data_IF_033448501058
#
_entry.id   IF_033448501058
#
_cell.length_a   1.000
_cell.length_b   1.000
_cell.length_c   1.000
_cell.angle_alpha   90.00
_cell.angle_beta   90.00
_cell.angle_gamma   90.00
#
_symmetry.space_group_name_H-M   'P 1'
#
loop_
_entity.id
_entity.type
_entity.pdbx_description
1 polymer ?
#
# COMPACT_ATOMS: atom_id res chain seq x y z
N UNK A 1 -15.70 -105.59 16.21
CA UNK A 1 -15.30 -104.38 15.49
C UNK A 1 -15.36 -103.09 14.59
N UNK A 2 -15.18 -102.00 15.41
CA UNK A 2 -16.18 -101.07 15.24
C UNK A 2 -14.90 -99.72 14.58
N UNK A 3 -15.42 -99.36 13.58
CA UNK A 3 -14.66 -98.21 12.44
C UNK A 3 -15.51 -96.76 13.47
N UNK A 4 -13.99 -96.14 13.41
CA UNK A 4 -13.89 -94.72 13.23
C UNK A 4 -15.31 -93.68 13.48
N UNK A 5 -15.73 -92.72 13.93
CA UNK A 5 -16.31 -91.82 14.22
C UNK A 5 -14.98 -90.06 14.19
N UNK A 6 -14.09 -89.89 12.89
CA UNK A 6 -13.41 -88.93 12.94
C UNK A 6 -13.70 -87.31 11.51
N UNK A 7 -14.74 -87.07 12.18
CA UNK A 7 -15.41 -86.13 11.58
C UNK A 7 -16.08 -84.96 12.24
N UNK A 8 -15.39 -84.26 13.48
CA UNK A 8 -16.40 -83.07 13.52
C UNK A 8 -15.56 -82.00 14.49
N UNK A 9 -13.95 -82.45 14.87
CA UNK A 9 -13.43 -81.51 15.46
C UNK A 9 -12.39 -80.84 15.25
N UNK A 10 -12.35 -80.52 13.88
CA UNK A 10 -11.26 -79.69 12.85
C UNK A 10 -12.03 -78.16 12.93
N UNK A 11 -13.27 -78.03 12.32
CA UNK A 11 -13.81 -76.90 11.78
C UNK A 11 -14.14 -75.97 12.71
N UNK A 12 -14.50 -76.49 14.03
CA UNK A 12 -14.12 -75.78 15.28
C UNK A 12 -12.63 -75.22 15.98
N UNK A 13 -11.58 -75.66 15.83
CA UNK A 13 -10.33 -75.53 15.86
C UNK A 13 -10.17 -73.93 14.95
N UNK A 14 -10.17 -74.18 14.05
CA UNK A 14 -9.98 -73.38 12.83
C UNK A 14 -11.12 -72.51 12.72
N UNK A 15 -11.87 -72.17 13.53
CA UNK A 15 -12.61 -70.94 13.71
C UNK A 15 -12.16 -70.23 14.72
N UNK A 16 -11.33 -71.06 15.79
CA UNK A 16 -11.10 -70.40 16.89
C UNK A 16 -9.75 -69.91 16.65
N UNK A 17 -9.31 -70.04 15.63
CA UNK A 17 -7.40 -69.75 15.20
C UNK A 17 -7.66 -68.46 14.23
N UNK A 18 -8.71 -68.40 13.53
CA UNK A 18 -9.34 -67.23 12.26
C UNK A 18 -9.30 -66.13 13.33
N UNK A 19 -10.51 -66.21 14.56
CA UNK A 19 -10.77 -64.92 15.23
C UNK A 19 -9.65 -63.93 15.50
N UNK A 20 -8.49 -64.57 16.00
CA UNK A 20 -7.08 -63.60 16.97
C UNK A 20 -6.51 -63.45 15.66
N UNK A 21 -6.58 -63.57 14.41
CA UNK A 21 -5.62 -63.27 13.29
C UNK A 21 -6.30 -62.36 12.67
N UNK A 22 -7.50 -62.41 12.50
CA UNK A 22 -8.89 -61.36 11.93
C UNK A 22 -8.35 -59.64 12.99
N UNK A 23 -8.63 -60.14 13.62
CA UNK A 23 -8.69 -59.17 15.35
C UNK A 23 -6.70 -58.69 15.08
N UNK A 24 -5.78 -59.42 15.06
CA UNK A 24 -4.32 -58.58 15.04
C UNK A 24 -4.39 -57.85 13.69
N UNK A 25 -4.89 -58.56 12.20
CA UNK A 25 -4.93 -57.62 11.26
C UNK A 25 -5.65 -56.03 11.17
N UNK A 26 -6.71 -56.33 12.26
CA UNK A 26 -7.89 -55.02 12.02
C UNK A 26 -7.03 -54.01 13.14
N UNK A 27 -6.24 -54.89 14.05
CA UNK A 27 -5.60 -53.77 14.71
C UNK A 27 -4.31 -53.04 13.96
N UNK A 28 -3.52 -53.97 13.42
CA UNK A 28 -2.53 -53.52 12.73
C UNK A 28 -2.55 -52.10 12.04
N UNK A 29 -4.08 -52.32 11.04
CA UNK A 29 -4.55 -51.65 9.52
C UNK A 29 -4.52 -50.45 10.91
N UNK A 30 -5.70 -49.95 11.77
CA UNK A 30 -6.25 -49.19 12.58
C UNK A 30 -5.04 -48.86 12.84
N UNK A 31 -3.83 -49.12 13.77
CA UNK A 31 -2.34 -48.44 13.86
C UNK A 31 -1.94 -48.20 12.62
N UNK A 32 -1.78 -48.69 11.75
CA UNK A 32 -1.31 -48.02 10.61
C UNK A 32 -1.44 -46.42 9.79
N UNK A 33 -3.52 -46.34 9.98
CA UNK A 33 -4.29 -45.21 9.41
C UNK A 33 -3.66 -44.11 10.85
N UNK A 34 -3.69 -44.94 12.36
CA UNK A 34 -3.43 -43.58 13.34
C UNK A 34 -2.46 -43.12 13.36
N UNK A 35 -1.08 -43.83 12.84
CA UNK A 35 0.33 -43.50 12.68
C UNK A 35 0.26 -42.60 11.58
N UNK A 36 -0.34 -42.14 10.46
CA UNK A 36 -0.10 -41.69 9.30
C UNK A 36 -0.80 -39.90 9.53
N UNK A 37 0.83 -39.26 9.93
CA UNK A 37 0.85 -38.07 10.53
C UNK A 37 0.38 -37.22 9.12
N UNK A 38 -0.78 -36.78 8.90
CA UNK A 38 -1.52 -35.99 8.34
C UNK A 38 -0.90 -34.30 8.16
N UNK A 39 0.17 -33.82 7.59
CA UNK A 39 0.87 -32.75 7.02
C UNK A 39 0.16 -32.08 6.29
N UNK A 40 -0.42 -31.28 6.61
CA UNK A 40 -1.29 -30.06 6.04
C UNK A 40 -0.34 -28.94 6.21
N UNK A 41 0.47 -28.82 4.60
CA UNK A 41 1.25 -27.56 4.24
C UNK A 41 0.34 -26.48 3.86
N UNK A 42 -0.28 -25.34 4.77
CA UNK A 42 -0.68 -24.42 3.91
C UNK A 42 0.47 -23.42 3.91
N UNK A 43 0.02 -22.32 2.82
CA UNK A 43 1.33 -21.18 2.61
C UNK A 43 -0.27 -20.23 2.53
N UNK A 44 0.56 -19.15 3.25
CA UNK A 44 -0.19 -17.94 3.90
C UNK A 44 0.43 -17.05 3.21
N UNK A 45 0.04 -16.62 2.08
CA UNK A 45 -0.60 -15.40 1.44
C UNK A 45 -0.39 -14.05 2.37
N UNK A 46 0.40 -13.44 2.98
CA UNK A 46 0.05 -11.53 3.62
C UNK A 46 0.15 -10.98 2.35
N UNK A 47 -0.91 -10.09 2.15
CA UNK A 47 -0.80 -9.06 1.61
C UNK A 47 -0.03 -8.23 2.44
N UNK A 48 0.28 -6.44 1.75
CA UNK A 48 0.83 -5.44 2.17
C UNK A 48 0.20 -4.36 1.31
N UNK A 49 0.06 -3.25 2.02
CA UNK A 49 -0.76 -1.69 1.65
C UNK A 49 0.67 -0.94 1.19
N UNK A 50 0.63 -0.50 0.38
CA UNK A 50 2.19 0.29 0.16
C UNK A 50 1.72 1.23 -0.97
N UNK A 51 1.90 2.47 -0.65
CA UNK A 51 1.62 4.21 -1.31
C UNK A 51 3.18 4.82 -2.03
N UNK A 52 3.44 5.00 -2.94
CA UNK A 52 4.07 5.28 -3.28
C UNK A 52 3.91 6.84 -4.06
N UNK A 53 5.59 7.37 -4.59
CA UNK A 53 5.32 8.23 -5.11
C UNK A 53 5.71 7.90 -6.64
N UNK A 54 4.71 8.00 -7.59
CA UNK A 54 4.85 7.79 -9.07
C UNK A 54 5.60 8.20 -10.05
N UNK A 55 5.28 10.10 -9.66
CA UNK A 55 5.77 11.10 -9.97
C UNK A 55 5.04 12.30 -9.38
N UNK A 56 6.39 13.44 -9.64
CA UNK A 56 6.18 14.24 -8.85
C UNK A 56 6.65 15.80 -9.54
N UNK A 57 6.14 16.89 -9.69
CA UNK A 57 6.12 18.45 -9.93
C UNK A 57 6.07 19.13 -8.59
N UNK A 58 6.77 20.26 -8.72
CA UNK A 58 6.69 21.50 -8.67
C UNK A 58 6.65 22.67 -9.87
N UNK A 59 5.37 23.24 -9.37
CA UNK A 59 5.28 23.99 -9.77
C UNK A 59 5.21 25.94 -8.92
N UNK A 60 5.83 26.88 -9.94
CA UNK A 60 6.39 28.15 -9.11
C UNK A 60 5.24 28.94 -10.53
N UNK A 61 4.92 30.29 -9.75
CA UNK A 61 4.56 31.83 -10.71
C UNK A 61 5.21 31.68 -12.13
N UNK A 62 4.66 32.21 -13.36
CA UNK A 62 5.36 32.32 -14.40
C UNK A 62 5.43 33.72 -14.26
N UNK A 63 5.99 34.57 -13.58
CA UNK A 63 7.09 35.70 -13.50
C UNK A 63 8.17 35.66 -13.60
N UNK A 64 8.66 36.27 -14.54
CA UNK A 64 10.30 36.61 -15.55
C UNK A 64 10.95 36.24 -14.18
N UNK A 65 12.28 35.70 -14.13
CA UNK A 65 13.15 35.50 -12.81
C UNK A 65 12.39 34.92 -11.63
N UNK A 66 11.51 34.29 -11.37
CA UNK A 66 10.44 33.87 -10.02
C UNK A 66 12.01 32.70 -9.55
N UNK A 67 12.52 32.05 -10.17
CA UNK A 67 13.40 31.05 -9.63
C UNK A 67 14.85 31.42 -9.52
N UNK A 68 15.12 32.65 -9.87
CA UNK A 68 15.92 33.26 -9.92
C UNK A 68 16.49 34.08 -8.38
N UNK A 69 14.97 34.35 -8.69
CA UNK A 69 14.91 35.42 -7.40
C UNK A 69 14.47 34.61 -6.05
N UNK A 70 13.94 33.55 -5.96
CA UNK A 70 13.74 32.37 -5.56
C UNK A 70 14.01 30.87 -5.66
N UNK A 71 15.34 30.97 -5.00
CA UNK A 71 16.05 29.38 -5.80
C UNK A 71 15.16 28.09 -5.33
N UNK A 72 14.40 26.99 -5.79
CA UNK A 72 14.29 26.19 -5.16
C UNK A 72 15.04 24.77 -5.64
N UNK A 73 15.23 24.26 -4.72
CA UNK A 73 15.71 22.81 -5.45
C UNK A 73 14.83 21.31 -4.54
N UNK A 74 14.66 20.66 -5.36
CA UNK A 74 13.80 19.71 -4.55
C UNK A 74 13.84 17.99 -5.13
N UNK A 75 13.56 16.87 -4.46
CA UNK A 75 13.86 15.91 -4.31
C UNK A 75 12.72 15.11 -3.55
N UNK A 76 12.99 13.46 -4.16
CA UNK A 76 11.91 12.57 -3.30
C UNK A 76 12.74 11.80 -2.41
N UNK A 77 12.23 11.65 -0.98
CA UNK A 77 13.06 11.02 -0.19
C UNK A 77 13.48 9.41 -0.72
N UNK A 78 14.71 8.58 -0.37
CA UNK A 78 15.11 7.67 -0.66
C UNK A 78 14.15 6.19 -0.40
N UNK A 79 13.22 6.67 0.23
CA UNK A 79 12.18 5.87 0.71
C UNK A 79 10.82 5.75 -0.43
N UNK A 80 11.06 7.13 -0.88
CA UNK A 80 9.31 6.98 -2.09
C UNK A 80 8.74 7.97 -1.27
N UNK A 81 9.08 8.03 -0.11
CA UNK A 81 7.47 8.26 0.77
C UNK A 81 7.47 10.09 0.72
N UNK A 82 7.65 10.73 0.48
CA UNK A 82 7.95 12.59 0.88
C UNK A 82 8.63 12.53 -0.25
N UNK A 83 8.58 14.23 -0.82
CA UNK A 83 9.04 14.87 -1.56
C UNK A 83 9.58 16.14 -0.69
N UNK A 84 10.81 16.62 -0.16
CA UNK A 84 11.14 17.62 0.01
C UNK A 84 11.73 18.89 -0.68
N UNK A 85 11.34 20.10 -0.34
CA UNK A 85 11.96 21.56 -1.19
C UNK A 85 12.60 22.00 -0.07
N UNK A 86 14.14 22.44 -1.15
CA UNK A 86 14.49 23.60 0.00
C UNK A 86 14.62 24.51 -1.11
N UNK A 87 13.72 25.73 -0.45
CA UNK A 87 13.28 27.09 -0.81
C UNK A 87 14.31 28.11 -0.18
N UNK A 88 15.06 29.06 -1.12
CA UNK A 88 15.53 29.99 -0.84
C UNK A 88 14.81 31.81 -0.88
N UNK A 89 15.36 32.49 0.15
CA UNK A 89 14.77 33.74 -0.04
C UNK A 89 13.61 33.74 0.02
N UNK A 90 12.56 33.11 0.60
CA UNK A 90 11.06 33.36 0.51
C UNK A 90 10.60 34.42 1.30
N UNK A 91 9.49 35.44 0.66
CA UNK A 91 9.38 36.55 0.70
C UNK A 91 7.84 36.59 0.46
N UNK A 92 7.37 37.41 1.34
CA UNK A 92 6.08 38.42 0.96
C UNK A 92 5.19 37.95 -0.61
N UNK A 93 4.39 37.60 -0.61
CA UNK A 93 3.81 36.91 -1.97
C UNK A 93 4.10 35.54 -2.37
N UNK A 94 5.25 35.21 -1.62
CA UNK A 94 5.90 33.96 -2.24
C UNK A 94 4.66 32.68 -2.01
N UNK A 95 4.77 31.66 -3.65
CA UNK A 95 3.93 30.64 -3.72
C UNK A 95 4.21 29.29 -4.68
N UNK A 96 4.04 28.53 -4.33
CA UNK A 96 4.66 27.19 -4.93
C UNK A 96 3.00 26.54 -5.12
N UNK A 97 2.97 25.31 -5.51
CA UNK A 97 2.03 24.19 -5.95
C UNK A 97 3.17 22.88 -6.17
N UNK A 98 2.89 21.98 -5.06
CA UNK A 98 3.74 20.72 -4.99
C UNK A 98 2.07 19.53 -5.74
N UNK A 99 2.63 18.92 -6.53
CA UNK A 99 2.31 17.94 -7.37
C UNK A 99 2.66 16.91 -6.82
N UNK A 100 2.23 15.46 -6.62
CA UNK A 100 2.21 14.31 -6.23
C UNK A 100 1.51 13.33 -6.99
N UNK A 101 1.58 12.34 -8.32
CA UNK A 101 0.87 11.61 -8.22
C UNK A 101 1.31 10.05 -7.25
N UNK A 102 0.17 9.41 -6.41
CA UNK A 102 0.51 7.99 -5.97
C UNK A 102 0.18 7.21 -6.28
N UNK A 103 0.29 6.67 -6.40
CA UNK A 103 0.66 4.53 -6.73
C UNK A 103 0.64 3.51 -5.75
N UNK A 104 -0.83 2.55 -5.90
CA UNK A 104 -0.66 1.74 -4.88
C UNK A 104 -0.20 0.39 -5.42
N UNK A 105 1.06 0.55 -5.25
CA UNK A 105 2.29 -0.22 -5.27
C UNK A 105 1.85 -1.43 -4.90
N UNK A 106 1.33 -1.80 -3.63
CA UNK A 106 0.48 -2.89 -2.71
C UNK A 106 -0.22 -3.89 -3.42
N UNK A 107 -0.21 -5.08 -2.32
CA UNK A 107 -1.56 -6.38 -2.87
C UNK A 107 -2.73 -5.85 -2.35
N UNK A 108 -2.69 -5.05 -1.10
CA UNK A 108 -4.39 -4.48 -0.99
C UNK A 108 -4.74 -3.38 -1.06
N UNK A 109 -6.05 -3.15 -0.82
CA UNK A 109 -6.71 -1.90 -1.28
C UNK A 109 -5.61 -0.69 0.17
N UNK A 110 -5.71 0.37 0.23
CA UNK A 110 -5.36 1.43 0.87
C UNK A 110 -5.73 2.74 0.47
N UNK A 111 -6.31 3.57 1.90
CA UNK A 111 -6.88 4.81 2.15
C UNK A 111 -5.84 5.85 2.16
N UNK A 112 -5.93 6.72 0.97
CA UNK A 112 -5.30 7.90 1.20
C UNK A 112 -5.87 8.44 2.50
N UNK A 113 -5.87 9.25 3.13
CA UNK A 113 -6.44 10.16 4.38
C UNK A 113 -6.06 11.53 4.50
N UNK A 114 -4.70 11.60 4.24
CA UNK A 114 -4.15 13.25 4.08
C UNK A 114 -2.96 13.19 3.70
N UNK A 115 -2.22 14.63 3.23
CA UNK A 115 -0.94 15.03 2.90
C UNK A 115 -0.01 15.57 4.04
N UNK A 116 0.48 15.08 5.05
CA UNK A 116 1.64 16.23 6.19
C UNK A 116 1.85 17.24 5.47
N UNK A 117 2.44 18.18 5.68
CA UNK A 117 3.48 19.18 5.07
C UNK A 117 4.00 19.48 6.25
N UNK A 118 5.35 19.92 6.38
CA UNK A 118 6.31 19.60 7.52
C UNK A 118 7.23 20.90 6.60
N UNK A 119 7.56 22.20 7.89
CA UNK A 119 8.59 23.66 7.70
C UNK A 119 9.39 23.58 8.70
N UNK A 120 10.48 23.66 8.05
CA UNK A 120 11.87 23.66 9.42
C UNK A 120 12.05 25.17 10.03
N UNK A 121 10.58 25.94 9.67
CA UNK A 121 10.08 27.39 9.91
C UNK A 121 9.39 27.06 10.99
N UNK A 122 8.86 28.08 11.71
CA UNK A 122 7.39 28.59 12.20
C UNK A 122 6.71 28.13 10.92
N UNK A 123 5.36 27.68 11.56
CA UNK A 123 4.37 27.97 10.35
C UNK A 123 3.03 28.81 10.08
N UNK A 124 3.14 29.73 10.90
CA UNK A 124 2.39 30.79 11.49
C UNK A 124 2.17 31.66 9.98
N UNK A 125 3.26 31.76 9.02
CA UNK A 125 3.23 33.02 8.35
C UNK A 125 2.71 31.85 6.71
N UNK A 126 2.90 30.95 6.91
CA UNK A 126 2.23 29.39 6.09
C UNK A 126 0.87 29.42 5.46
N UNK A 127 0.38 29.14 4.59
CA UNK A 127 -0.93 28.73 4.00
C UNK A 127 -0.83 27.64 3.37
N UNK A 128 -1.60 26.57 3.66
CA UNK A 128 -1.41 24.93 2.87
C UNK A 128 -3.17 24.84 2.62
N UNK A 129 -2.95 25.03 1.28
CA UNK A 129 -4.23 24.10 0.67
C UNK A 129 -4.14 22.65 0.27
N UNK A 130 -4.91 21.67 0.00
CA UNK A 130 -4.86 20.59 -0.32
C UNK A 130 -5.80 20.03 -1.06
N UNK A 131 -5.77 19.21 -2.40
CA UNK A 131 -6.51 18.99 -3.30
C UNK A 131 -6.33 17.45 -4.11
N UNK A 132 -7.24 16.85 -4.08
CA UNK A 132 -6.80 15.73 -3.99
C UNK A 132 -7.85 14.79 -5.93
N UNK A 133 -7.19 14.38 -6.64
CA UNK A 133 -8.14 13.68 -7.67
C UNK A 133 -7.89 12.13 -7.39
N UNK A 134 -9.07 11.67 -7.86
CA UNK A 134 -9.17 10.17 -8.45
C UNK A 134 -10.05 9.61 -7.84
N UNK A 135 -9.65 7.97 -7.09
CA UNK A 135 -8.73 7.18 -7.82
C UNK A 135 -8.80 6.89 -9.60
N UNK A 136 -7.90 6.84 -10.22
CA UNK A 136 -7.64 6.74 -11.46
C UNK A 136 -7.35 4.97 -11.47
N UNK A 137 -8.10 4.10 -11.83
CA UNK A 137 -7.64 2.78 -12.44
C UNK A 137 -6.39 3.34 -13.46
N UNK A 138 -6.02 1.95 -13.39
CA UNK A 138 -4.89 1.74 -14.37
C UNK A 138 -5.18 1.85 -15.81
N UNK A 139 -4.84 2.54 -16.97
CA UNK A 139 -5.24 2.91 -18.02
C UNK A 139 -6.07 3.73 -18.53
N UNK A 140 -7.13 4.72 -16.93
CA UNK A 140 -7.62 5.60 -16.98
C UNK A 140 -6.57 7.29 -17.13
N UNK A 141 -7.15 7.79 -17.93
CA UNK A 141 -6.37 9.22 -18.64
C UNK A 141 -6.50 10.12 -16.82
N UNK A 142 -5.60 10.23 -16.31
CA UNK A 142 -5.76 11.75 -15.21
C UNK A 142 -4.94 12.78 -15.25
N UNK A 143 -5.03 13.01 -17.00
CA UNK A 143 -3.61 14.03 -17.78
C UNK A 143 -4.41 15.54 -17.56
N UNK A 144 -5.77 15.72 -16.96
CA UNK A 144 -6.58 16.94 -17.09
C UNK A 144 -6.19 17.38 -15.77
N UNK A 145 -5.48 16.55 -14.59
CA UNK A 145 -5.19 16.87 -13.22
C UNK A 145 -3.71 17.27 -12.98
N UNK A 146 -2.89 16.95 -14.06
CA UNK A 146 -1.74 16.57 -14.32
C UNK A 146 -0.88 17.07 -15.13
N UNK A 147 -1.49 17.02 -16.30
CA UNK A 147 -0.35 17.16 -17.82
C UNK A 147 -0.39 18.53 -18.43
N UNK A 148 0.38 19.49 -18.10
CA UNK A 148 0.79 20.83 -18.78
C UNK A 148 -0.55 22.03 -17.88
N UNK A 149 -0.46 21.93 -16.86
CA UNK A 149 -0.68 22.95 -15.76
C UNK A 149 0.11 23.96 -15.17
N UNK A 150 -0.63 25.17 -15.19
CA UNK A 150 0.53 26.22 -14.50
C UNK A 150 0.43 26.19 -13.49
N UNK A 151 0.80 26.77 -12.38
CA UNK A 151 0.37 26.87 -11.34
C UNK A 151 -0.89 28.18 -10.72
N UNK A 152 -1.54 28.94 -11.92
CA UNK A 152 -2.72 30.20 -11.67
C UNK A 152 -3.70 28.94 -12.05
N UNK A 153 -2.96 27.38 -12.68
CA UNK A 153 -4.55 26.39 -13.07
C UNK A 153 -4.60 25.64 -12.17
N UNK A 154 -4.49 25.91 -10.46
CA UNK A 154 -4.12 24.83 -9.96
C UNK A 154 -5.22 25.82 -8.72
N UNK A 155 -6.24 25.11 -7.99
CA UNK A 155 -6.58 23.58 -8.20
C UNK A 155 -7.59 23.59 -10.04
N UNK A 156 -7.02 22.66 -10.86
CA UNK A 156 -8.41 21.83 -11.76
C UNK A 156 -9.51 21.21 -10.88
N UNK A 157 -10.54 21.74 -11.29
CA UNK A 157 -11.92 21.74 -11.33
C UNK A 157 -11.94 19.85 -10.97
N UNK A 158 -12.58 19.45 -9.67
CA UNK A 158 -13.08 17.88 -9.57
C UNK A 158 -12.25 17.40 -8.35
N UNK A 159 -11.64 18.50 -7.30
CA UNK A 159 -11.08 18.41 -5.95
C UNK A 159 -12.86 17.01 -5.37
N UNK A 160 -11.87 16.25 -4.66
CA UNK A 160 -12.46 15.69 -3.82
C UNK A 160 -11.77 15.39 -1.99
N UNK A 161 -12.62 15.40 -0.66
CA UNK A 161 -12.30 15.40 0.15
C UNK A 161 -11.93 13.50 0.48
N UNK A 162 -10.81 14.02 1.11
CA UNK A 162 -10.27 12.49 1.57
C UNK A 162 -11.12 11.77 2.76
N UNK A 163 -11.53 10.54 2.80
CA UNK A 163 -9.88 9.62 2.30
C UNK A 163 -10.68 8.77 0.82
N UNK A 164 -9.52 8.36 0.10
CA UNK A 164 -9.41 8.39 -1.63
C UNK A 164 -8.93 6.69 -1.66
N UNK A 165 -9.91 5.86 -1.73
CA UNK A 165 -9.72 4.39 -1.81
C UNK A 165 -9.13 4.01 -2.90
N UNK A 166 -7.60 3.49 -2.92
CA UNK A 166 -7.13 3.00 -4.04
C UNK A 166 -6.72 1.50 -3.96
N UNK A 167 -7.56 0.52 -5.21
CA UNK A 167 -7.25 -0.55 -5.43
C UNK A 167 -5.42 -0.54 -5.37
N UNK A 168 -5.14 -1.99 -5.79
CA UNK A 168 -3.56 -2.17 -5.88
C UNK A 168 -3.61 -2.01 -7.82
N UNK A 169 -2.94 -1.08 -8.10
CA UNK A 169 -2.20 -0.21 -9.34
C UNK A 169 -3.12 0.62 -9.45
N UNK A 170 -4.27 1.21 -8.38
CA UNK A 170 -4.79 2.64 -8.39
C UNK A 170 -3.81 3.79 -8.62
N UNK A 171 -3.72 5.07 -8.66
CA UNK A 171 -3.56 6.17 -9.16
C UNK A 171 -4.15 7.43 -8.46
N UNK A 172 -3.57 8.32 -7.60
CA UNK A 172 -4.33 9.71 -7.15
C UNK A 172 -3.61 10.58 -8.02
N UNK A 173 -3.98 11.58 -7.72
CA UNK A 173 -3.19 13.31 -8.12
C UNK A 173 -3.59 13.90 -6.78
N UNK A 174 -2.02 14.49 -5.94
CA UNK A 174 -2.45 15.30 -5.39
C UNK A 174 -1.90 16.99 -5.64
N UNK A 175 -2.50 18.11 -5.40
CA UNK A 175 -1.63 19.29 -5.74
C UNK A 175 -1.94 19.81 -3.91
N UNK A 176 -0.95 19.94 -3.26
CA UNK A 176 -0.35 20.93 -2.46
C UNK A 176 -0.12 22.55 -2.30
N UNK A 177 -1.03 23.30 -2.10
CA UNK A 177 -0.58 24.77 -2.78
C UNK A 177 -0.33 25.63 -1.29
N UNK A 178 1.39 25.95 -1.26
CA UNK A 178 1.61 26.71 0.03
C UNK A 178 2.28 28.19 -0.78
N UNK A 179 1.69 28.49 0.25
CA UNK A 179 1.36 30.33 0.35
C UNK A 179 2.00 30.98 1.64
N UNK A 180 3.03 31.77 0.68
CA UNK A 180 3.99 33.11 2.04
C UNK A 180 3.83 33.90 2.49
N UNK A 181 2.88 34.50 3.29
CA UNK A 181 2.58 35.79 4.05
C UNK A 181 3.32 36.29 4.97
N UNK A 182 4.54 36.24 5.24
CA UNK A 182 5.40 36.72 6.07
C UNK A 182 6.15 38.31 5.42
N UNK A 183 6.65 39.33 5.96
CA UNK A 183 7.23 40.26 5.41
C UNK A 183 9.21 39.86 5.72
N UNK A 184 9.53 39.38 6.63
CA UNK A 184 11.34 38.66 6.54
C UNK A 184 11.23 37.65 5.56
N UNK A 185 12.42 37.94 4.18
CA UNK A 185 12.98 36.74 3.65
C UNK A 185 13.30 35.63 4.85
N UNK A 186 12.88 34.45 4.44
CA UNK A 186 13.67 33.05 5.25
C UNK A 186 14.45 32.23 3.91
N UNK A 187 15.20 31.50 4.60
CA UNK A 187 15.56 29.95 3.48
C UNK A 187 13.92 29.07 4.60
N UNK A 188 13.62 28.20 3.94
CA UNK A 188 12.81 27.12 4.42
C UNK A 188 13.15 26.17 3.64
N UNK A 189 13.29 24.68 4.41
CA UNK A 189 12.92 23.31 3.96
C UNK A 189 11.21 22.82 3.99
N UNK A 190 10.79 22.51 3.29
CA UNK A 190 9.40 22.23 2.61
C UNK A 190 9.64 20.67 2.60
N UNK A 191 8.80 19.94 3.73
CA UNK A 191 8.08 18.00 3.20
C UNK A 191 6.92 17.92 3.00
N UNK A 192 6.63 17.45 1.72
CA UNK A 192 4.92 16.83 1.63
C UNK A 192 5.23 15.61 1.63
N UNK A 193 4.65 14.77 2.71
CA UNK A 193 4.21 13.64 3.13
C UNK A 193 2.60 12.53 3.16
N UNK A 194 2.92 12.09 1.98
CA UNK A 194 1.13 11.48 1.72
C UNK A 194 0.87 10.57 3.27
N UNK A 195 -0.25 10.47 3.79
CA UNK A 195 -0.78 9.62 4.65
C UNK A 195 -1.82 8.46 4.36
N UNK A 196 -1.53 7.34 4.24
CA UNK A 196 -2.61 6.59 3.98
C UNK A 196 -2.57 5.34 5.28
N UNK A 197 -3.58 4.79 4.97
CA UNK A 197 -3.81 3.16 6.11
C UNK A 197 -5.25 2.78 5.81
#
# INVERSE_FOLDING_TARGET
>A
MNRRRFKQYSSKLTVLTLIPIIALTLTGIAYSYWQEELQIIAVVKTGFGKLTIGSEKLLVPTGEGFEEKHPIEYYITGDGQALVAECGNVSSNWKIAVGLVLENDGTLPVHLKDVEVWFNSSTEDFSVKKYYYGPFPPGEKFKEYWSGLKIEEIPPIGDREPPIPLNPNDRTVIWTVIEYSGTEPIDVEIRVKPIYG
#
